data_IF_628399912880
#
_entry.id   IF_628399912880
#
_cell.length_a   1.000
_cell.length_b   1.000
_cell.length_c   1.000
_cell.angle_alpha   90.00
_cell.angle_beta   90.00
_cell.angle_gamma   90.00
#
_symmetry.space_group_name_H-M   'P 1'
#
loop_
_entity.id
_entity.type
_entity.pdbx_description
1 polymer ?
#
# COMPACT_ATOMS: atom_id res chain seq x y z
N UNK A 1 -63.97 2.54 17.67
CA UNK A 1 -63.75 2.76 16.34
C UNK A 1 -62.03 3.10 15.92
N UNK A 2 -61.13 2.90 15.40
CA UNK A 2 -59.96 2.77 14.65
C UNK A 2 -59.40 1.53 15.08
N UNK A 3 -59.77 0.63 13.74
CA UNK A 3 -59.26 0.66 12.17
C UNK A 3 -57.94 -0.64 12.22
N UNK A 4 -58.25 -1.48 11.53
CA UNK A 4 -57.89 -2.76 10.52
C UNK A 4 -56.55 -2.39 10.28
N UNK A 5 -55.08 -2.70 10.56
CA UNK A 5 -54.79 -3.58 9.58
C UNK A 5 -54.00 -5.15 9.71
N UNK A 6 -54.68 -6.42 9.10
CA UNK A 6 -54.15 -7.03 7.92
C UNK A 6 -52.95 -8.10 9.00
N UNK A 7 -53.64 -9.39 9.32
CA UNK A 7 -53.10 -10.28 9.80
C UNK A 7 -51.98 -10.86 8.60
N UNK A 8 -50.76 -11.38 8.79
CA UNK A 8 -50.00 -12.82 8.80
C UNK A 8 -49.97 -13.23 7.76
N UNK A 9 -49.14 -13.73 7.06
CA UNK A 9 -48.78 -14.90 6.69
C UNK A 9 -46.71 -15.60 5.82
N UNK A 10 -46.61 -15.15 6.91
CA UNK A 10 -45.23 -16.01 7.32
C UNK A 10 -45.10 -17.41 6.50
N UNK A 11 -44.48 -17.90 5.27
CA UNK A 11 -44.47 -19.08 5.07
C UNK A 11 -43.13 -19.41 5.72
N UNK A 12 -42.94 -19.80 7.14
CA UNK A 12 -41.77 -20.61 7.51
C UNK A 12 -42.05 -21.81 6.66
N UNK A 13 -40.97 -22.36 6.20
CA UNK A 13 -40.56 -23.89 5.67
C UNK A 13 -39.14 -24.45 5.96
N UNK A 14 -38.83 -25.16 6.59
CA UNK A 14 -37.73 -26.11 6.98
C UNK A 14 -36.56 -25.05 6.95
N UNK A 15 -35.84 -25.69 8.79
CA UNK A 15 -34.92 -25.62 9.18
C UNK A 15 -33.59 -26.33 8.25
N UNK A 16 -32.39 -25.83 8.20
CA UNK A 16 -31.21 -26.69 8.26
C UNK A 16 -30.11 -25.89 9.50
N UNK A 17 -29.38 -27.30 10.10
CA UNK A 17 -29.09 -26.90 11.35
C UNK A 17 -27.58 -25.93 11.45
N UNK A 18 -27.29 -25.96 12.49
CA UNK A 18 -25.50 -25.20 12.79
C UNK A 18 -24.47 -25.90 11.95
N UNK A 19 -24.30 -24.55 11.12
CA UNK A 19 -22.87 -24.82 10.56
C UNK A 19 -21.80 -23.38 10.72
N UNK A 20 -21.43 -23.26 12.03
CA UNK A 20 -20.19 -21.95 11.52
C UNK A 20 -19.88 -22.21 10.59
N UNK A 21 -20.08 -21.50 9.56
CA UNK A 21 -19.46 -21.01 8.47
C UNK A 21 -18.10 -19.81 8.87
N UNK A 22 -16.97 -20.72 9.85
CA UNK A 22 -15.30 -20.08 9.35
C UNK A 22 -15.34 -20.20 8.46
N UNK A 23 -15.51 -18.06 8.18
CA UNK A 23 -15.24 -17.73 6.62
C UNK A 23 -13.62 -17.92 6.76
N UNK A 24 -13.18 -18.47 6.19
CA UNK A 24 -11.53 -18.90 6.11
C UNK A 24 -11.26 -17.59 6.00
N UNK A 25 -10.38 -17.19 6.45
CA UNK A 25 -9.09 -16.56 6.51
C UNK A 25 -8.81 -16.29 4.84
N UNK A 26 -9.38 -14.72 4.31
CA UNK A 26 -8.58 -14.95 3.27
C UNK A 26 -7.32 -13.99 3.72
N UNK A 27 -6.78 -14.86 3.55
CA UNK A 27 -5.23 -14.22 3.71
C UNK A 27 -5.28 -13.47 2.14
N UNK A 28 -5.05 -12.22 2.52
CA UNK A 28 -4.80 -11.21 1.09
C UNK A 28 -3.78 -11.45 0.14
N UNK A 29 -4.49 -12.12 -1.10
CA UNK A 29 -3.75 -12.00 -2.14
C UNK A 29 -2.15 -11.00 -1.96
N UNK A 30 -1.13 -11.35 -2.20
CA UNK A 30 -0.21 -10.98 -1.97
C UNK A 30 -0.05 -9.87 -3.09
N UNK A 31 -0.87 -8.73 -3.64
CA UNK A 31 -1.04 -8.37 -4.79
C UNK A 31 0.14 -7.49 -4.92
N UNK A 32 1.37 -8.15 -5.41
CA UNK A 32 2.55 -7.50 -6.24
C UNK A 32 1.59 -6.12 -7.13
N UNK A 33 2.16 -4.83 -6.31
CA UNK A 33 1.29 -3.54 -6.48
C UNK A 33 2.58 -2.76 -6.88
N UNK A 34 3.05 -3.30 -8.28
CA UNK A 34 3.47 -1.88 -8.70
C UNK A 34 3.09 -0.36 -8.35
N UNK A 35 3.15 0.75 -7.48
CA UNK A 35 2.18 1.63 -7.38
C UNK A 35 2.91 2.92 -8.24
N UNK A 36 1.75 3.44 -8.77
CA UNK A 36 2.22 4.56 -9.56
C UNK A 36 1.30 6.24 -9.08
N UNK A 37 1.90 6.88 -9.28
CA UNK A 37 1.74 7.91 -8.17
C UNK A 37 1.86 9.24 -8.82
N UNK A 38 1.71 10.92 -8.81
CA UNK A 38 2.47 12.23 -9.35
C UNK A 38 2.78 12.65 -8.20
N UNK A 39 3.63 13.46 -8.03
CA UNK A 39 4.17 14.29 -7.08
C UNK A 39 4.51 15.80 -7.87
N UNK A 40 4.44 16.71 -7.13
CA UNK A 40 5.24 17.54 -7.44
C UNK A 40 6.34 18.26 -7.01
N UNK A 41 7.39 19.39 -6.81
CA UNK A 41 8.20 19.46 -5.90
C UNK A 41 8.02 19.69 -4.91
N UNK A 42 8.34 19.04 -3.29
CA UNK A 42 8.06 19.24 -2.32
C UNK A 42 6.83 18.35 -1.59
N UNK A 43 6.45 17.70 -2.67
CA UNK A 43 5.01 16.55 -2.41
C UNK A 43 5.92 15.39 -1.78
N UNK A 44 4.99 14.42 -0.87
CA UNK A 44 5.68 13.09 -0.34
C UNK A 44 4.72 12.09 -1.02
N UNK A 45 4.48 11.17 -0.69
CA UNK A 45 3.99 9.68 -0.86
C UNK A 45 4.41 8.87 0.38
N UNK A 46 3.74 8.28 0.72
CA UNK A 46 3.61 6.58 2.07
C UNK A 46 3.07 5.79 1.21
N UNK A 47 3.62 4.53 1.36
CA UNK A 47 3.28 3.02 1.58
C UNK A 47 3.26 2.39 2.53
N UNK A 48 2.45 2.07 2.81
CA UNK A 48 2.33 0.32 4.03
C UNK A 48 3.31 -0.57 2.86
N UNK A 49 4.30 -1.52 3.66
CA UNK A 49 4.38 -2.55 2.67
C UNK A 49 5.11 -3.62 3.30
N UNK A 50 4.77 -4.87 3.26
CA UNK A 50 5.79 -5.86 4.23
C UNK A 50 6.96 -6.49 3.00
N UNK A 51 8.08 -6.40 3.64
CA UNK A 51 9.45 -6.72 3.28
C UNK A 51 9.90 -7.91 3.44
N UNK A 52 10.39 -8.76 2.58
CA UNK A 52 11.60 -9.47 2.66
C UNK A 52 12.58 -8.85 3.66
N UNK A 53 13.69 -9.87 4.28
CA UNK A 53 15.32 -9.38 4.40
C UNK A 53 15.98 -9.42 2.98
N UNK A 54 16.49 -8.78 3.07
CA UNK A 54 17.49 -7.96 1.76
C UNK A 54 16.57 -8.31 0.16
N UNK A 55 14.99 -7.79 0.65
CA UNK A 55 14.42 -7.22 -0.57
C UNK A 55 14.79 -5.88 -1.05
N UNK A 56 14.82 -5.69 -2.26
CA UNK A 56 15.00 -4.04 -2.92
C UNK A 56 13.86 -3.49 -3.13
N UNK A 57 13.53 -2.65 -2.72
CA UNK A 57 12.44 -1.79 -3.17
C UNK A 57 13.16 -0.30 -4.02
N UNK A 58 12.42 -0.04 -5.38
CA UNK A 58 13.00 0.76 -5.59
C UNK A 58 11.73 1.67 -6.46
N UNK A 59 12.22 2.62 -7.01
CA UNK A 59 11.28 3.51 -7.94
C UNK A 59 12.44 4.28 -8.97
N UNK A 60 11.05 4.40 -10.18
CA UNK A 60 11.45 5.62 -11.04
C UNK A 60 10.69 6.44 -11.42
N UNK A 61 11.42 7.94 -11.81
CA UNK A 61 10.38 8.87 -12.14
C UNK A 61 10.87 9.08 -13.75
N UNK A 62 9.29 10.02 -14.35
CA UNK A 62 9.51 9.91 -15.55
C UNK A 62 10.32 11.14 -16.15
N UNK A 63 10.98 11.59 -17.11
CA UNK A 63 11.67 12.30 -17.64
C UNK A 63 11.67 13.99 -17.22
N UNK A 64 10.61 13.85 -16.54
CA UNK A 64 10.25 15.61 -16.14
C UNK A 64 11.26 15.86 -14.87
N UNK A 65 11.51 14.94 -13.94
CA UNK A 65 12.57 14.90 -12.65
C UNK A 65 13.45 14.48 -12.89
N UNK A 66 14.33 15.10 -11.78
CA UNK A 66 16.04 14.58 -11.52
C UNK A 66 16.44 14.54 -10.40
N UNK A 67 15.55 14.48 -9.04
CA UNK A 67 15.32 14.11 -8.03
C UNK A 67 14.74 13.51 -7.07
N UNK A 68 14.72 12.48 -6.82
CA UNK A 68 13.42 11.37 -6.18
C UNK A 68 14.00 10.91 -4.82
N UNK A 69 14.50 11.53 -3.46
CA UNK A 69 14.22 10.61 -2.38
C UNK A 69 13.49 8.95 -1.81
N UNK A 70 13.83 8.59 -1.57
CA UNK A 70 13.30 7.15 -0.83
C UNK A 70 13.57 6.91 0.81
N UNK A 71 12.67 6.53 1.58
CA UNK A 71 12.78 6.62 3.10
C UNK A 71 12.42 5.07 3.50
N UNK A 72 12.94 4.28 4.25
CA UNK A 72 12.49 2.96 4.77
C UNK A 72 12.31 3.10 6.41
N UNK A 73 11.00 3.37 6.70
CA UNK A 73 11.07 3.30 8.23
C UNK A 73 10.26 1.69 8.48
N UNK A 74 10.64 1.39 9.71
CA UNK A 74 10.36 -0.15 10.67
C UNK A 74 9.05 0.36 11.32
N UNK A 75 8.00 -0.27 10.44
CA UNK A 75 6.71 0.15 10.57
C UNK A 75 6.06 0.27 12.07
N UNK A 76 6.41 -0.45 12.73
CA UNK A 76 6.02 -0.92 14.22
C UNK A 76 7.45 0.27 15.43
N UNK A 77 8.10 0.60 15.29
CA UNK A 77 8.88 1.88 15.99
C UNK A 77 8.91 3.09 15.43
N UNK A 78 8.63 3.11 14.16
CA UNK A 78 8.44 4.44 13.38
C UNK A 78 10.49 4.74 13.06
N UNK A 79 11.29 4.34 13.26
CA UNK A 79 12.79 4.38 13.02
C UNK A 79 12.69 4.44 11.86
N UNK A 80 13.80 5.11 11.44
CA UNK A 80 14.42 5.20 9.92
C UNK A 80 15.73 3.95 9.65
N UNK A 81 15.29 3.20 8.75
CA UNK A 81 16.39 2.37 8.84
C UNK A 81 17.09 2.21 7.12
N UNK A 82 16.39 2.43 5.97
CA UNK A 82 17.41 2.62 5.09
C UNK A 82 16.96 3.64 4.08
N UNK A 83 17.83 4.58 3.56
CA UNK A 83 17.64 5.82 3.13
C UNK A 83 18.33 5.83 1.91
N UNK A 84 18.05 6.44 0.51
CA UNK A 84 18.27 6.71 -0.68
C UNK A 84 17.85 8.47 -0.70
N UNK A 85 18.89 9.00 -0.77
CA UNK A 85 18.86 10.54 -1.49
C UNK A 85 20.04 11.18 -2.07
N UNK A 86 20.19 10.54 -3.04
CA UNK A 86 21.73 10.70 -3.80
C UNK A 86 20.69 11.85 -4.94
N UNK A 87 21.55 12.74 -5.89
CA UNK A 87 20.63 13.68 -6.74
C UNK A 87 20.35 13.02 -7.63
N UNK A 88 19.08 12.02 -7.94
CA UNK A 88 19.00 11.13 -9.07
C UNK A 88 17.48 11.07 -8.86
N UNK A 89 16.97 10.26 -9.86
CA UNK A 89 15.30 10.23 -10.11
C UNK A 89 15.03 8.47 -10.46
N UNK A 90 16.31 7.45 -9.61
CA UNK A 90 16.04 6.05 -9.20
C UNK A 90 16.53 5.71 -7.89
N UNK A 91 16.03 6.15 -6.84
CA UNK A 91 15.97 6.06 -5.62
C UNK A 91 15.91 4.17 -5.82
N UNK A 92 17.01 3.77 -4.71
CA UNK A 92 16.88 2.38 -4.20
C UNK A 92 17.25 2.24 -2.71
N UNK A 93 16.25 1.33 -1.83
CA UNK A 93 16.48 0.81 -0.86
C UNK A 93 16.13 -0.95 -0.51
N UNK A 94 17.24 -1.17 0.42
CA UNK A 94 16.89 -2.69 0.67
C UNK A 94 16.64 -2.68 1.89
N UNK A 95 15.51 -3.32 2.54
CA UNK A 95 15.36 -3.98 3.77
C UNK A 95 16.38 -4.92 4.32
N UNK A 96 16.63 -4.46 5.73
CA UNK A 96 18.04 -4.71 6.56
C UNK A 96 17.30 -6.03 7.22
N UNK A 97 15.74 -6.42 7.32
CA UNK A 97 14.81 -7.52 7.75
C UNK A 97 13.86 -7.90 7.41
N UNK A 98 12.98 -9.16 7.39
CA UNK A 98 11.54 -9.19 7.33
C UNK A 98 10.89 -8.11 8.09
N UNK A 99 9.59 -8.17 7.48
CA UNK A 99 8.54 -7.12 8.44
C UNK A 99 7.89 -6.23 7.77
N UNK A 100 6.73 -5.29 8.61
CA UNK A 100 6.11 -4.25 7.92
C UNK A 100 6.77 -3.10 7.67
N UNK A 101 6.91 -2.27 7.16
CA UNK A 101 7.64 -0.94 6.91
C UNK A 101 6.77 0.24 6.06
N UNK A 102 7.18 1.07 6.85
CA UNK A 102 6.44 2.77 5.91
C UNK A 102 8.11 2.77 4.68
N UNK A 103 7.26 3.15 3.41
CA UNK A 103 8.29 3.17 2.14
C UNK A 103 7.69 4.63 1.45
N UNK A 104 8.41 5.83 2.11
CA UNK A 104 8.27 6.76 1.46
C UNK A 104 8.89 7.58 0.72
N UNK A 105 8.26 8.08 -0.39
CA UNK A 105 9.24 8.93 -1.74
C UNK A 105 8.77 10.47 -1.12
N UNK A 106 9.81 11.38 -1.56
CA UNK A 106 9.98 12.70 -1.71
C UNK A 106 10.41 13.33 -3.05
N UNK A 107 9.28 13.98 -3.57
CA UNK A 107 10.04 14.53 -4.93
C UNK A 107 10.90 15.81 -4.47
N UNK A 108 11.63 15.40 -4.62
CA UNK A 108 12.99 16.78 -4.45
C UNK A 108 12.84 17.86 -5.35
N UNK A 109 12.93 17.41 -6.77
CA UNK A 109 13.20 18.06 -8.16
C UNK A 109 12.10 17.40 -9.28
N UNK A 110 11.90 18.16 -9.68
CA UNK A 110 10.74 17.78 -10.95
C UNK A 110 10.60 18.96 -11.46
N UNK A 111 10.87 19.30 -12.96
CA UNK A 111 10.90 20.64 -14.45
C UNK A 111 9.79 20.73 -14.84
N UNK A 112 8.86 19.59 -14.66
CA UNK A 112 7.89 19.80 -15.36
C UNK A 112 6.73 19.01 -14.48
N UNK A 113 5.86 20.21 -14.08
CA UNK A 113 4.91 18.91 -12.68
C UNK A 113 3.42 19.35 -13.07
N UNK A 114 3.01 18.29 -12.65
CA UNK A 114 3.72 17.04 -11.83
C UNK A 114 4.45 15.94 -12.59
N UNK A 115 5.39 15.48 -11.75
CA UNK A 115 6.18 14.46 -11.86
C UNK A 115 5.63 12.56 -11.97
N UNK A 116 5.29 11.94 -12.89
CA UNK A 116 4.92 10.40 -12.95
C UNK A 116 6.10 9.76 -12.05
N UNK A 117 5.51 8.82 -10.66
CA UNK A 117 6.61 8.01 -10.59
C UNK A 117 5.78 6.58 -10.05
N UNK A 118 6.51 5.54 -10.76
CA UNK A 118 6.40 4.25 -10.51
C UNK A 118 7.21 3.80 -9.33
N UNK A 119 6.80 3.18 -8.18
CA UNK A 119 7.29 2.58 -7.16
C UNK A 119 7.19 1.13 -6.90
N UNK A 120 8.20 0.00 -7.12
CA UNK A 120 7.97 -1.63 -6.98
C UNK A 120 9.29 -1.99 -6.21
N UNK A 121 9.39 -3.13 -5.62
CA UNK A 121 10.31 -4.31 -5.18
C UNK A 121 10.51 -5.45 -5.95
N UNK A 122 11.69 -6.35 -5.65
CA UNK A 122 12.19 -7.50 -6.67
C UNK A 122 11.28 -8.75 -5.79
N UNK A 123 10.50 -8.46 -4.67
CA UNK A 123 9.37 -9.64 -4.32
C UNK A 123 7.85 -8.87 -4.45
N UNK A 124 7.56 -7.75 -4.57
CA UNK A 124 6.55 -7.07 -4.29
C UNK A 124 6.12 -6.73 -3.15
N UNK A 125 5.64 -5.84 -2.85
CA UNK A 125 5.14 -5.22 -1.48
C UNK A 125 3.68 -4.88 -1.58
#
# INVERSE_FOLDING_TARGET
MAHERAQYGVKLAAAMTLGAIAIASTAPLAQAQSRVDWLSSGEEIVYDGYLLADEVVHAICDDDCYDLDMFLYDAVSGELVASDTLDDAIPVVVAPYEGEFLIQLVMVGCSIEPCEIWTDSDAGF
#
